data_IF_010922972764
#
_entry.id   IF_010922972764
#
_cell.length_a   1.000
_cell.length_b   1.000
_cell.length_c   1.000
_cell.angle_alpha   90.00
_cell.angle_beta   90.00
_cell.angle_gamma   90.00
#
_symmetry.space_group_name_H-M   'P 1'
#
loop_
_entity.id
_entity.type
_entity.pdbx_description
1 polymer ?
#
# COMPACT_ATOMS: atom_id res chain seq x y z
N UNK A 1 -11.19 10.38 -14.63
CA UNK A 1 -11.73 10.12 -13.18
C UNK A 1 -10.46 8.99 -13.00
N UNK A 2 -9.42 8.75 -12.62
CA UNK A 2 -8.66 7.76 -11.72
C UNK A 2 -8.78 7.47 -10.26
N UNK A 3 -9.66 6.70 -10.20
CA UNK A 3 -10.32 5.97 -8.75
C UNK A 3 -8.93 5.72 -8.00
N UNK A 4 -8.58 6.46 -6.89
CA UNK A 4 -7.37 6.02 -6.62
C UNK A 4 -7.89 4.68 -5.50
N UNK A 5 -6.41 3.57 -5.81
CA UNK A 5 -6.36 2.74 -5.03
C UNK A 5 -6.70 2.58 -4.24
N UNK A 6 -8.24 1.48 -3.75
CA UNK A 6 -8.63 1.04 -2.98
C UNK A 6 -7.27 0.83 -2.02
N UNK A 7 -6.33 0.10 -2.03
CA UNK A 7 -5.11 -0.41 -1.19
C UNK A 7 -4.31 0.95 -0.17
N UNK A 8 -4.75 1.99 -0.65
CA UNK A 8 -4.10 3.33 -0.56
C UNK A 8 -4.38 3.77 0.50
N UNK A 9 -6.25 3.58 0.17
CA UNK A 9 -7.00 4.26 0.96
C UNK A 9 -7.54 3.63 2.54
N UNK A 10 -7.31 1.91 2.30
CA UNK A 10 -7.88 1.06 3.10
C UNK A 10 -6.35 1.25 3.78
N UNK A 11 -5.25 1.60 3.50
CA UNK A 11 -4.14 1.72 4.62
C UNK A 11 -3.89 2.44 5.09
N UNK A 12 -4.59 4.08 4.60
CA UNK A 12 -4.73 6.00 5.30
C UNK A 12 -5.81 5.56 5.97
N UNK A 13 -6.99 4.82 6.02
CA UNK A 13 -8.20 4.94 6.51
C UNK A 13 -7.57 3.59 8.19
N UNK A 14 -6.76 3.07 8.13
CA UNK A 14 -6.50 1.66 9.12
C UNK A 14 -7.31 0.75 8.83
N UNK A 15 -7.81 0.58 7.71
CA UNK A 15 -8.85 -0.91 7.54
C UNK A 15 -7.83 -2.22 7.19
N UNK A 16 -6.25 -1.64 6.56
CA UNK A 16 -5.17 -2.70 6.66
C UNK A 16 -4.14 -2.19 7.14
N UNK A 17 -3.30 -3.41 7.10
CA UNK A 17 -1.54 -3.03 8.12
C UNK A 17 -0.79 -3.11 7.43
N UNK A 18 0.22 -2.67 7.82
CA UNK A 18 1.53 -2.62 6.79
C UNK A 18 1.54 -3.92 5.98
N UNK A 19 1.85 -5.14 6.91
CA UNK A 19 1.97 -6.55 6.38
C UNK A 19 0.49 -6.70 5.54
N UNK A 20 -1.01 -6.32 5.13
CA UNK A 20 -1.51 -6.54 4.77
C UNK A 20 -1.31 -5.50 2.98
N UNK A 21 -0.77 -4.27 2.84
CA UNK A 21 -0.68 -3.89 2.18
C UNK A 21 0.48 -4.09 0.87
N UNK A 22 1.57 -5.11 2.18
CA UNK A 22 2.86 -5.49 1.59
C UNK A 22 2.61 -6.96 0.60
N UNK A 23 1.68 -7.63 1.08
CA UNK A 23 0.42 -8.65 0.14
C UNK A 23 0.33 -8.61 -1.09
N UNK A 24 -0.88 -7.30 -0.60
CA UNK A 24 -1.28 -6.56 -2.03
C UNK A 24 -0.05 -6.05 -2.98
N UNK A 25 0.87 -5.19 -2.45
CA UNK A 25 1.87 -4.78 -3.35
C UNK A 25 2.65 -5.73 -4.50
N UNK A 26 2.67 -6.74 -3.24
CA UNK A 26 3.48 -7.98 -3.65
C UNK A 26 3.51 -8.08 -5.20
N UNK A 27 2.31 -8.68 -5.97
CA UNK A 27 1.87 -8.82 -7.16
C UNK A 27 2.01 -7.46 -8.20
N UNK A 28 1.96 -6.34 -7.70
CA UNK A 28 1.84 -5.02 -8.29
C UNK A 28 3.18 -4.24 -8.06
N UNK A 29 4.19 -4.88 -7.23
CA UNK A 29 5.23 -5.01 -7.30
C UNK A 29 6.22 -4.57 -8.78
N UNK A 30 5.21 -5.18 -10.14
CA UNK A 30 6.11 -5.20 -11.56
C UNK A 30 5.95 -4.28 -12.26
N UNK A 31 4.91 -3.85 -11.85
CA UNK A 31 4.17 -2.06 -12.42
C UNK A 31 4.82 -0.79 -11.44
N UNK A 32 5.81 -0.85 -10.86
CA UNK A 32 6.12 0.46 -10.16
C UNK A 32 5.06 0.71 -8.94
N UNK A 33 3.82 0.62 -9.04
CA UNK A 33 2.94 0.82 -8.09
C UNK A 33 2.85 0.25 -6.87
N UNK A 34 3.45 -0.26 -7.18
CA UNK A 34 3.49 -1.86 -5.98
C UNK A 34 4.81 -1.52 -4.71
N UNK A 35 5.57 -0.97 -5.58
CA UNK A 35 7.38 -0.40 -5.19
C UNK A 35 6.97 0.95 -4.17
N UNK A 36 5.99 1.55 -4.79
CA UNK A 36 5.23 2.79 -3.93
C UNK A 36 4.35 2.39 -2.65
N UNK A 37 3.46 1.80 -2.60
CA UNK A 37 2.76 1.45 -2.03
C UNK A 37 3.59 0.67 -0.59
N UNK A 38 4.88 -0.07 -1.22
CA UNK A 38 5.48 -0.96 -0.35
C UNK A 38 6.35 0.24 0.61
N UNK A 39 6.50 1.28 -0.52
CA UNK A 39 7.54 2.45 0.16
C UNK A 39 6.23 3.12 1.65
N UNK A 40 5.32 3.20 1.00
CA UNK A 40 4.24 4.05 2.10
C UNK A 40 3.67 2.92 3.02
N UNK A 41 3.74 1.68 3.15
CA UNK A 41 3.54 0.86 4.01
C UNK A 41 5.24 0.88 5.08
N UNK A 42 6.25 1.02 4.58
CA UNK A 42 7.19 0.94 5.63
C UNK A 42 7.64 2.41 5.91
N UNK A 43 7.09 3.94 5.70
CA UNK A 43 7.49 5.11 6.25
C UNK A 43 6.17 5.15 7.31
N UNK A 44 5.30 4.53 7.23
CA UNK A 44 4.52 5.05 8.50
C UNK A 44 4.61 3.77 9.45
N UNK A 45 5.79 2.74 9.71
CA UNK A 45 5.89 1.95 10.66
C UNK A 45 6.13 2.45 12.45
N UNK A 46 5.59 2.13 13.09
CA UNK A 46 5.67 2.86 14.08
C UNK A 46 7.12 3.14 14.49
N UNK A 47 7.42 4.31 14.72
CA UNK A 47 8.27 5.12 15.23
C UNK A 47 8.26 5.35 16.83
#
# INVERSE_FOLDING_TARGET
LKIAAPEEIAFRMGFIDAAQLERLAAPLRKSGYGEYLLAVARDRGPR
#
